data_IF_515549798906
#
_entry.id   IF_515549798906
#
_cell.length_a   1.000
_cell.length_b   1.000
_cell.length_c   1.000
_cell.angle_alpha   90.00
_cell.angle_beta   90.00
_cell.angle_gamma   90.00
#
_symmetry.space_group_name_H-M   'P 1'
#
loop_
_entity.id
_entity.type
_entity.pdbx_description
1 polymer ?
#
# COMPACT_ATOMS: atom_id res chain seq x y z
N UNK A 1 12.95 -4.43 -11.63
CA UNK A 1 12.13 -4.21 -12.66
C UNK A 1 10.58 -3.82 -12.52
N UNK A 2 10.24 -2.73 -12.93
CA UNK A 2 8.56 -2.08 -12.80
C UNK A 2 8.12 -2.68 -13.67
N UNK A 3 6.39 -3.40 -13.13
CA UNK A 3 5.68 -4.00 -13.86
C UNK A 3 4.44 -3.31 -13.24
N UNK A 4 3.07 -3.55 -14.47
CA UNK A 4 1.91 -3.39 -14.37
C UNK A 4 1.46 -3.82 -13.28
N UNK A 5 0.67 -3.59 -12.51
CA UNK A 5 0.12 -4.30 -10.92
C UNK A 5 -0.39 -5.82 -11.41
N UNK A 6 -1.51 -5.65 -12.55
CA UNK A 6 -1.93 -7.09 -13.01
C UNK A 6 -1.17 -8.85 -13.25
N UNK A 7 0.72 -7.97 -13.37
CA UNK A 7 1.48 -9.37 -13.20
C UNK A 7 1.61 -9.63 -12.13
N UNK A 8 1.52 -8.75 -11.28
CA UNK A 8 1.60 -9.49 -9.62
C UNK A 8 -0.08 -9.89 -9.10
N UNK A 9 -0.89 -9.53 -9.38
CA UNK A 9 -1.75 -9.49 -9.39
C UNK A 9 -2.24 -11.06 -9.62
N UNK A 10 -1.95 -11.55 -10.88
CA UNK A 10 -2.34 -13.11 -11.82
C UNK A 10 -1.71 -13.91 -11.07
N UNK A 11 -0.18 -13.73 -10.43
CA UNK A 11 0.22 -15.01 -9.47
C UNK A 11 -0.13 -14.59 -8.07
N UNK A 12 -0.40 -13.19 -7.66
CA UNK A 12 -1.60 -13.51 -6.20
C UNK A 12 -2.61 -14.03 -5.98
N UNK A 13 -3.28 -13.53 -6.86
CA UNK A 13 -4.97 -14.06 -6.60
C UNK A 13 -5.43 -15.41 -6.13
N UNK A 14 -6.41 -15.41 -4.86
CA UNK A 14 -6.23 -16.37 -4.20
C UNK A 14 -5.39 -17.23 -3.66
N UNK A 15 -4.06 -16.57 -3.55
CA UNK A 15 -3.27 -17.46 -3.00
C UNK A 15 -2.32 -16.48 -1.34
N UNK A 16 -1.91 -15.09 -2.24
CA UNK A 16 -1.38 -14.12 -1.00
C UNK A 16 -1.79 -12.71 -1.50
N UNK A 17 -1.82 -11.40 -0.81
CA UNK A 17 -1.50 -10.82 -1.16
C UNK A 17 -0.60 -9.47 -1.27
N UNK A 18 -0.15 -8.63 -2.35
CA UNK A 18 0.99 -7.95 -2.50
C UNK A 18 0.58 -6.79 -1.53
N UNK A 19 1.85 -6.44 -1.10
CA UNK A 19 1.77 -5.28 0.24
C UNK A 19 2.71 -3.69 -0.85
N UNK A 20 1.34 -3.01 -0.70
CA UNK A 20 1.61 -1.66 -1.13
C UNK A 20 1.94 -0.83 0.24
N UNK A 21 3.26 -0.20 -0.39
CA UNK A 21 3.75 0.49 0.82
C UNK A 21 4.11 1.89 0.18
N UNK A 22 3.77 3.04 1.18
CA UNK A 22 3.81 4.54 1.19
C UNK A 22 5.44 4.74 1.37
N UNK A 23 6.01 5.98 0.77
CA UNK A 23 7.25 6.33 0.92
C UNK A 23 7.15 7.86 0.67
N UNK A 24 7.70 8.88 1.50
CA UNK A 24 7.97 10.53 1.32
C UNK A 24 9.31 10.83 1.49
N UNK A 25 10.22 9.72 1.59
CA UNK A 25 12.04 9.98 1.82
C UNK A 25 12.60 8.59 1.46
N UNK A 26 14.39 9.05 1.25
CA UNK A 26 15.33 7.95 0.55
C UNK A 26 14.78 6.90 1.09
N UNK A 27 15.33 7.03 2.83
CA UNK A 27 15.26 6.26 3.90
C UNK A 27 14.23 5.18 4.03
N UNK A 28 13.19 5.66 3.47
CA UNK A 28 12.11 4.56 3.57
C UNK A 28 11.97 4.01 2.05
N UNK A 29 11.77 4.43 1.34
CA UNK A 29 12.56 3.72 -0.08
C UNK A 29 13.41 2.36 0.02
N UNK A 30 15.24 2.89 0.38
CA UNK A 30 15.88 1.96 0.60
C UNK A 30 15.48 1.18 1.67
N UNK A 31 14.91 1.36 2.57
CA UNK A 31 14.63 0.35 3.56
C UNK A 31 13.53 -0.54 2.96
N UNK A 32 12.18 -0.40 1.96
CA UNK A 32 11.10 -0.58 1.33
C UNK A 32 12.43 -1.80 0.59
N UNK A 33 12.99 -1.64 -0.34
CA UNK A 33 13.51 -2.04 -1.49
C UNK A 33 14.26 -3.49 -0.42
N UNK A 34 15.12 -3.08 0.70
CA UNK A 34 15.81 -4.44 0.86
C UNK A 34 14.89 -5.27 2.01
N UNK A 35 13.97 -5.10 2.49
CA UNK A 35 12.96 -5.77 3.11
C UNK A 35 12.68 -6.56 1.89
N UNK A 36 11.77 -5.97 0.73
CA UNK A 36 11.55 -6.91 0.00
C UNK A 36 12.16 -7.77 -1.01
N UNK A 37 13.68 -7.80 -0.41
CA UNK A 37 14.55 -8.83 -1.20
C UNK A 37 15.29 -9.52 -0.18
N UNK A 38 14.89 -9.36 1.08
CA UNK A 38 15.21 -10.03 2.03
C UNK A 38 16.59 -9.53 2.55
N UNK A 39 16.61 -8.49 2.58
CA UNK A 39 17.93 -8.02 3.15
C UNK A 39 17.88 -6.94 4.52
N UNK A 40 18.82 -7.03 5.39
CA UNK A 40 18.05 -5.93 6.52
C UNK A 40 19.02 -4.68 6.53
N UNK A 41 20.37 -5.03 6.00
CA UNK A 41 21.60 -4.10 6.14
C UNK A 41 21.99 -3.88 4.63
N UNK A 42 23.20 -3.07 3.89
CA UNK A 42 23.53 -2.61 2.70
C UNK A 42 24.66 -3.76 2.35
N UNK A 43 25.02 -4.76 3.18
CA UNK A 43 26.12 -5.49 2.92
C UNK A 43 25.77 -6.65 3.44
N UNK A 44 24.44 -7.12 3.58
CA UNK A 44 23.69 -8.59 3.81
C UNK A 44 23.64 -9.05 2.38
N UNK A 45 24.23 -10.28 2.30
CA UNK A 45 23.64 -10.93 1.11
C UNK A 45 22.43 -11.37 1.25
N UNK A 46 21.46 -11.82 0.49
CA UNK A 46 19.77 -11.65 0.85
C UNK A 46 20.36 -13.55 1.31
N UNK A 47 19.58 -13.69 2.42
CA UNK A 47 19.61 -14.81 3.41
C UNK A 47 19.23 -15.94 2.42
N UNK A 48 18.39 -16.08 1.90
CA UNK A 48 17.71 -16.80 0.62
C UNK A 48 16.56 -15.89 -0.21
N UNK A 49 16.88 -16.97 -1.65
CA UNK A 49 15.92 -16.37 -2.31
C UNK A 49 13.99 -16.48 -1.53
N UNK A 50 13.84 -16.87 -0.85
CA UNK A 50 12.57 -18.06 -0.27
C UNK A 50 12.43 -16.38 1.14
N UNK A 51 13.03 -15.71 0.97
CA UNK A 51 12.72 -14.13 1.90
C UNK A 51 12.35 -13.12 1.08
N UNK A 52 12.27 -13.10 -0.30
CA UNK A 52 12.24 -11.77 -1.44
C UNK A 52 10.56 -12.39 -1.68
N UNK A 53 10.19 -10.99 -1.81
CA UNK A 53 8.67 -10.82 -2.30
C UNK A 53 8.28 -9.81 -3.33
N UNK A 54 7.16 -9.63 -4.24
CA UNK A 54 7.07 -8.48 -5.11
C UNK A 54 6.07 -7.73 -3.99
N UNK A 55 6.23 -6.26 -4.74
CA UNK A 55 5.73 -5.32 -3.81
C UNK A 55 5.03 -4.13 -4.73
N UNK A 56 4.82 -2.92 -4.19
CA UNK A 56 4.20 -2.20 -4.74
C UNK A 56 4.99 -0.99 -4.27
N UNK A 57 5.23 -0.08 -4.42
CA UNK A 57 5.68 1.73 -4.54
C UNK A 57 4.45 2.15 -4.49
N UNK A 58 3.98 2.77 -3.54
CA UNK A 58 2.91 4.00 -3.55
C UNK A 58 2.96 4.66 -3.05
N UNK A 59 2.37 6.43 -3.81
CA UNK A 59 2.62 7.58 -3.57
C UNK A 59 1.35 8.28 -3.48
N UNK A 60 0.98 9.00 -2.13
CA UNK A 60 0.01 9.72 -2.34
C UNK A 60 0.09 11.24 -2.64
N UNK A 61 -0.84 12.28 -2.80
CA UNK A 61 -0.57 13.62 -3.68
C UNK A 61 -0.01 14.59 -2.75
N UNK A 62 -0.25 14.15 -1.53
CA UNK A 62 0.55 14.92 -0.44
C UNK A 62 2.26 14.53 -0.41
N UNK A 63 2.79 13.10 -0.64
CA UNK A 63 4.19 12.87 -0.51
C UNK A 63 4.67 13.76 -1.92
N UNK A 64 3.91 13.54 -3.03
CA UNK A 64 4.71 14.52 -4.24
C UNK A 64 4.89 15.76 -4.22
N UNK A 65 3.80 16.75 -3.47
CA UNK A 65 3.95 17.77 -2.84
C UNK A 65 5.21 18.17 -1.88
N UNK A 66 4.96 17.64 -1.17
CA UNK A 66 6.46 17.45 -0.36
C UNK A 66 7.38 17.32 -1.35
N UNK A 67 7.99 16.24 -1.67
CA UNK A 67 8.85 15.88 -2.14
C UNK A 67 9.52 16.47 -3.73
N UNK A 68 8.31 17.01 -4.25
CA UNK A 68 8.50 17.06 -5.84
C UNK A 68 8.36 15.89 -6.78
N UNK A 69 7.92 15.87 -7.76
CA UNK A 69 7.34 14.53 -8.51
C UNK A 69 8.90 14.41 -9.42
N UNK A 70 9.76 15.43 -9.36
CA UNK A 70 10.99 15.10 -10.24
C UNK A 70 12.00 14.13 -9.25
N UNK A 71 12.49 14.98 -8.14
CA UNK A 71 12.87 14.18 -7.17
C UNK A 71 12.61 12.33 -6.35
N UNK A 72 10.91 12.45 -6.51
CA UNK A 72 9.93 11.24 -6.44
C UNK A 72 10.77 10.30 -7.73
N UNK A 73 10.63 11.06 -9.07
CA UNK A 73 11.24 9.72 -10.07
C UNK A 73 12.48 9.78 -9.62
N UNK A 74 13.47 10.53 -10.04
CA UNK A 74 14.66 10.56 -9.97
C UNK A 74 15.20 9.15 -8.68
N UNK A 75 14.85 9.28 -7.81
CA UNK A 75 14.53 8.21 -6.41
C UNK A 75 14.18 6.90 -6.50
N UNK A 76 13.51 6.66 -7.33
CA UNK A 76 12.39 5.52 -8.43
C UNK A 76 13.29 4.78 -9.21
N UNK A 77 14.20 5.72 -10.36
CA UNK A 77 15.41 5.20 -11.29
C UNK A 77 16.02 4.66 -10.37
N UNK A 78 16.80 5.89 -9.56
CA UNK A 78 18.08 5.53 -8.87
C UNK A 78 17.80 4.10 -7.93
N UNK A 79 16.58 3.88 -7.51
CA UNK A 79 16.13 2.42 -6.35
C UNK A 79 16.22 0.80 -7.65
N UNK A 80 15.71 1.32 -8.90
CA UNK A 80 15.46 0.76 -9.74
C UNK A 80 16.79 -0.06 -10.30
N UNK A 81 17.66 1.10 -10.57
CA UNK A 81 18.98 0.65 -11.00
C UNK A 81 19.94 -0.12 -9.69
N UNK A 82 19.73 0.09 -8.36
CA UNK A 82 20.59 -0.54 -7.41
C UNK A 82 19.71 -1.43 -6.71
N UNK A 83 18.97 -2.18 -6.92
CA UNK A 83 17.94 -3.09 -6.89
C UNK A 83 16.90 -4.26 -7.89
N UNK A 84 18.24 -4.33 -8.94
CA UNK A 84 18.21 -5.05 -10.32
C UNK A 84 17.01 -6.17 -10.24
N UNK A 85 17.10 -6.59 -9.18
CA UNK A 85 16.64 -8.34 -8.27
C UNK A 85 14.98 -8.16 -7.95
N UNK A 86 14.87 -6.64 -7.86
CA UNK A 86 13.04 -6.26 -7.70
C UNK A 86 12.26 -6.36 -8.79
N UNK A 87 11.25 -6.91 -8.43
CA UNK A 87 10.08 -6.62 -9.19
C UNK A 87 8.80 -6.03 -8.57
N UNK A 88 8.62 -4.59 -9.02
CA UNK A 88 7.42 -4.16 -8.17
C UNK A 88 6.97 -3.18 -9.18
N UNK A 89 5.43 -2.32 -8.57
CA UNK A 89 4.67 -1.30 -9.02
C UNK A 89 5.05 -0.18 -9.12
N UNK A 90 4.51 0.91 -9.39
CA UNK A 90 4.58 2.57 -9.38
C UNK A 90 3.65 2.99 -9.13
N UNK A 91 2.79 3.23 -7.92
CA UNK A 91 1.62 3.72 -8.41
C UNK A 91 0.98 4.80 -7.70
N UNK A 92 -0.03 5.92 -7.70
CA UNK A 92 -0.76 6.74 -7.27
C UNK A 92 -1.69 6.36 -6.16
N UNK A 93 -1.60 6.79 -5.06
CA UNK A 93 -2.89 6.09 -3.82
C UNK A 93 -3.89 7.09 -3.83
N UNK A 94 -4.81 7.05 -3.70
CA UNK A 94 -5.70 8.18 -3.81
C UNK A 94 -5.64 9.16 -4.40
N UNK A 95 -5.16 9.44 -5.53
CA UNK A 95 -5.37 10.69 -6.40
C UNK A 95 -6.96 11.52 -6.63
N UNK A 96 -7.01 12.12 -6.77
CA UNK A 96 -8.58 13.35 -7.66
C UNK A 96 -7.97 12.77 -8.58
N UNK A 97 -8.83 13.36 -9.85
CA UNK A 97 -9.19 13.08 -11.37
C UNK A 97 -7.81 13.68 -11.87
N UNK A 98 -7.34 14.90 -11.28
CA UNK A 98 -6.40 15.87 -11.53
C UNK A 98 -4.93 15.23 -11.24
N UNK A 99 -4.93 14.56 -10.14
CA UNK A 99 -3.97 14.36 -9.61
C UNK A 99 -3.27 12.48 -10.81
N UNK A 100 -4.48 12.08 -10.76
CA UNK A 100 -4.39 11.02 -12.01
C UNK A 100 -3.78 11.46 -13.54
N UNK A 101 -4.45 12.88 -13.98
CA UNK A 101 -3.74 13.24 -14.91
C UNK A 101 -2.71 13.54 -15.32
N UNK A 102 -2.04 14.36 -14.03
CA UNK A 102 -0.72 14.97 -13.93
C UNK A 102 0.18 13.53 -13.77
N UNK A 103 -0.08 12.31 -13.32
CA UNK A 103 0.85 11.29 -13.32
C UNK A 103 0.59 10.63 -14.29
N UNK A 104 -0.67 10.38 -15.32
CA UNK A 104 -0.74 9.63 -16.53
C UNK A 104 -0.06 10.01 -17.14
N UNK A 105 0.25 11.65 -17.59
CA UNK A 105 1.03 12.57 -17.99
C UNK A 105 2.80 12.27 -18.06
N UNK A 106 2.98 12.06 -16.84
CA UNK A 106 4.09 12.11 -16.20
C UNK A 106 5.05 11.12 -17.05
N UNK A 107 4.34 9.87 -17.14
CA UNK A 107 4.82 8.82 -17.98
C UNK A 107 6.23 7.52 -17.32
N UNK A 108 5.24 7.82 -15.76
CA UNK A 108 6.32 6.89 -14.91
C UNK A 108 5.98 6.02 -13.93
N UNK A 109 4.12 5.98 -13.78
CA UNK A 109 3.49 5.22 -13.39
C UNK A 109 2.68 4.12 -13.76
N UNK A 110 2.98 3.01 -13.29
CA UNK A 110 2.59 1.66 -13.92
C UNK A 110 0.93 1.55 -13.42
N UNK A 111 0.66 2.57 -12.78
CA UNK A 111 -0.95 2.31 -12.64
C UNK A 111 -1.35 3.42 -11.14
N UNK A 112 -2.68 4.35 -11.53
CA UNK A 112 -3.31 5.24 -10.86
C UNK A 112 -4.39 4.68 -10.42
N UNK A 113 -4.64 5.37 -8.90
CA UNK A 113 -5.74 5.22 -7.88
C UNK A 113 -6.58 6.54 -8.23
N UNK A 114 -7.79 6.59 -8.66
CA UNK A 114 -8.67 7.27 -8.50
C UNK A 114 -9.71 7.28 -7.45
N UNK A 115 -9.69 8.10 -6.27
CA UNK A 115 -10.97 8.22 -5.37
C UNK A 115 -11.57 8.87 -5.27
N UNK A 116 -13.01 8.64 -5.77
CA UNK A 116 -14.20 9.49 -5.90
C UNK A 116 -15.30 9.03 -5.07
N UNK A 117 -14.69 7.97 -4.37
CA UNK A 117 -15.89 7.35 -3.44
C UNK A 117 -16.91 8.01 -2.48
N UNK A 118 -16.18 9.29 -2.19
CA UNK A 118 -17.03 10.29 -1.52
C UNK A 118 -18.24 10.89 -2.04
N UNK A 119 -18.59 10.88 -3.49
CA UNK A 119 -19.22 11.19 -4.39
C UNK A 119 -20.42 10.27 -4.35
N UNK A 120 -21.30 10.72 -4.86
CA UNK A 120 -22.35 10.24 -5.67
C UNK A 120 -21.92 8.83 -6.29
N UNK A 121 -22.92 7.80 -6.26
CA UNK A 121 -22.81 6.56 -7.37
C UNK A 121 -22.23 6.84 -8.68
N UNK A 122 -22.89 7.63 -9.24
CA UNK A 122 -22.85 7.84 -10.63
C UNK A 122 -21.97 8.90 -11.07
N UNK A 123 -21.31 9.85 -10.16
CA UNK A 123 -20.47 11.05 -10.37
C UNK A 123 -19.35 10.06 -10.35
N UNK A 124 -18.86 9.17 -9.13
CA UNK A 124 -17.93 8.27 -9.08
C UNK A 124 -17.29 7.43 -10.21
N UNK A 125 -18.70 7.03 -10.94
CA UNK A 125 -18.64 5.97 -12.05
C UNK A 125 -17.97 7.10 -13.13
N UNK A 126 -18.91 8.33 -13.72
CA UNK A 126 -18.65 9.44 -14.61
C UNK A 126 -17.29 9.48 -14.65
N UNK A 127 -16.33 10.36 -13.06
CA UNK A 127 -14.65 10.54 -12.94
C UNK A 127 -14.18 9.13 -13.26
N UNK A 128 -14.47 8.32 -12.54
CA UNK A 128 -13.34 6.88 -13.33
C UNK A 128 -13.28 6.67 -14.40
N UNK A 129 -14.39 6.38 -15.14
CA UNK A 129 -14.49 6.13 -16.28
C UNK A 129 -13.53 7.25 -17.07
N UNK A 130 -13.47 8.21 -16.91
CA UNK A 130 -12.62 9.22 -17.41
C UNK A 130 -11.11 8.97 -17.46
N UNK A 131 -11.13 8.36 -15.74
CA UNK A 131 -9.42 8.57 -15.96
C UNK A 131 -9.21 6.89 -16.48
N UNK A 132 -10.19 5.77 -16.68
CA UNK A 132 -9.69 4.61 -17.17
C UNK A 132 -9.38 5.11 -18.88
N UNK A 133 -10.21 5.91 -19.78
CA UNK A 133 -10.06 5.68 -20.35
C UNK A 133 -8.68 6.79 -21.21
N UNK A 134 -8.18 7.47 -20.59
CA UNK A 134 -6.63 8.41 -20.38
C UNK A 134 -5.74 7.41 -19.84
N UNK A 135 -5.65 6.45 -18.89
CA UNK A 135 -4.62 5.82 -18.71
C UNK A 135 -4.57 4.89 -19.11
N UNK A 136 -5.54 3.96 -19.88
CA UNK A 136 -5.24 2.86 -20.70
C UNK A 136 -4.93 3.42 -22.40
N UNK A 137 -5.06 4.38 -22.79
CA UNK A 137 -4.76 4.54 -23.60
C UNK A 137 -2.82 5.19 -23.83
N UNK A 138 -2.26 4.90 -22.53
CA UNK A 138 -1.01 5.02 -22.46
C UNK A 138 -0.64 3.70 -21.68
N UNK A 139 -1.27 2.59 -21.86
CA UNK A 139 -1.02 1.13 -20.90
C UNK A 139 -0.97 1.37 -19.37
N UNK A 140 -1.67 2.47 -18.29
CA UNK A 140 -1.54 2.38 -17.37
C UNK A 140 -2.65 1.87 -16.59
N UNK A 141 -2.77 1.60 -15.79
CA UNK A 141 -3.93 0.74 -15.08
C UNK A 141 -4.28 1.42 -14.50
N UNK A 142 -5.85 1.46 -13.76
CA UNK A 142 -6.46 2.29 -12.97
C UNK A 142 -7.11 1.24 -11.77
N UNK A 143 -6.89 1.58 -10.06
CA UNK A 143 -7.78 1.33 -9.37
C UNK A 143 -8.99 2.61 -9.18
N UNK A 144 -9.57 2.21 -8.51
CA UNK A 144 -10.96 2.69 -8.36
C UNK A 144 -11.35 2.21 -6.75
N UNK A 145 -11.96 3.33 -6.09
CA UNK A 145 -12.35 2.74 -4.75
C UNK A 145 -14.51 2.90 -5.09
N UNK A 146 -14.75 1.80 -4.24
CA UNK A 146 -16.46 2.10 -3.76
C UNK A 146 -16.54 1.58 -2.53
N UNK A 147 -17.81 2.19 -2.19
CA UNK A 147 -17.95 2.01 -0.74
C UNK A 147 -17.20 3.62 0.09
N UNK A 148 -16.98 3.43 1.00
CA UNK A 148 -16.22 4.51 1.66
C UNK A 148 -15.45 4.18 2.78
N UNK A 149 -13.97 4.35 3.02
CA UNK A 149 -13.30 3.80 4.14
C UNK A 149 -13.18 5.01 4.86
N UNK A 150 -13.81 4.87 6.01
CA UNK A 150 -13.66 6.19 7.27
C UNK A 150 -11.72 6.13 7.58
N UNK A 151 -12.04 7.22 8.29
CA UNK A 151 -10.71 7.39 9.06
C UNK A 151 -10.01 8.98 8.63
N UNK A 152 -9.09 8.99 9.11
CA UNK A 152 -8.18 9.81 8.56
C UNK A 152 -6.69 9.66 7.60
N UNK A 153 -6.67 10.08 6.17
CA UNK A 153 -5.41 9.60 5.83
C UNK A 153 -5.34 10.91 4.67
N UNK A 154 -4.04 11.23 4.71
CA UNK A 154 -3.64 12.73 4.28
C UNK A 154 -5.19 13.76 4.69
N UNK A 155 -5.72 14.22 2.54
CA UNK A 155 -6.67 14.95 2.37
C UNK A 155 -8.16 14.35 2.94
N UNK A 156 -7.87 12.88 2.96
CA UNK A 156 -8.90 12.39 3.56
C UNK A 156 -9.83 11.98 4.65
N UNK A 157 -10.89 12.42 4.92
CA UNK A 157 -12.16 12.26 6.46
C UNK A 157 -13.14 11.74 5.67
N UNK A 158 -13.81 10.88 6.16
CA UNK A 158 -15.05 10.43 6.13
C UNK A 158 -15.34 9.23 7.15
N UNK A 159 -16.71 8.80 6.90
CA UNK A 159 -17.30 7.95 7.83
C UNK A 159 -17.25 6.42 6.78
N UNK A 160 -17.25 5.24 7.36
CA UNK A 160 -17.65 4.28 6.89
C UNK A 160 -19.05 3.93 6.38
N UNK A 161 -19.03 3.40 4.85
CA UNK A 161 -19.73 3.35 3.96
C UNK A 161 -19.42 1.57 3.41
N UNK A 162 -19.62 0.49 4.26
CA UNK A 162 -19.31 -0.67 3.10
C UNK A 162 -20.20 -0.51 1.66
N UNK A 163 -19.00 -1.29 1.07
CA UNK A 163 -18.96 -2.12 -0.29
C UNK A 163 -20.40 -2.93 -0.64
N UNK A 164 -21.11 -2.35 -1.34
CA UNK A 164 -22.27 -3.47 -1.84
C UNK A 164 -22.24 -4.19 -2.96
N UNK A 165 -21.84 -5.13 -3.27
CA UNK A 165 -21.46 -6.22 -4.07
C UNK A 165 -21.98 -6.01 -5.26
N UNK A 166 -23.81 -6.00 -5.46
CA UNK A 166 -24.34 -5.50 -7.24
C UNK A 166 -23.91 -4.12 -7.03
N UNK A 167 -23.38 -3.21 -6.60
CA UNK A 167 -23.09 -1.83 -7.16
C UNK A 167 -21.58 -2.24 -7.13
N UNK A 168 -20.66 -3.09 -6.87
CA UNK A 168 -19.19 -3.19 -6.92
C UNK A 168 -19.16 -3.98 -8.83
N UNK A 169 -20.04 -5.18 -9.03
CA UNK A 169 -20.20 -5.48 -10.42
C UNK A 169 -20.75 -4.35 -11.42
N UNK A 170 -21.50 -3.76 -11.46
CA UNK A 170 -21.73 -2.80 -12.28
C UNK A 170 -21.14 -1.40 -12.12
N UNK A 171 -20.32 -0.85 -11.51
CA UNK A 171 -18.98 -0.36 -10.95
C UNK A 171 -18.00 -0.38 -12.17
N UNK A 172 -17.31 -1.78 -11.79
CA UNK A 172 -16.56 -2.27 -13.00
C UNK A 172 -16.94 -2.30 -14.49
N UNK A 173 -18.38 -3.01 -14.40
CA UNK A 173 -19.23 -3.10 -15.95
C UNK A 173 -18.92 -1.71 -16.70
N UNK A 174 -19.38 -0.73 -15.93
CA UNK A 174 -19.50 0.59 -16.71
C UNK A 174 -18.19 1.54 -16.53
N UNK A 175 -17.54 1.35 -15.12
CA UNK A 175 -15.84 2.36 -15.66
C UNK A 175 -14.66 1.40 -16.14
N UNK A 176 -14.83 0.41 -16.35
CA UNK A 176 -13.62 -0.58 -17.23
C UNK A 176 -12.25 -0.26 -16.40
N UNK A 177 -12.47 -0.58 -14.94
CA UNK A 177 -11.18 -0.33 -13.51
C UNK A 177 -10.47 -1.33 -13.75
N UNK A 178 -9.67 -1.55 -13.34
CA UNK A 178 -8.13 -2.72 -13.63
C UNK A 178 -8.30 -3.68 -12.09
N UNK A 179 -8.82 -2.70 -11.20
CA UNK A 179 -8.80 -3.22 -9.61
C UNK A 179 -9.63 -2.22 -9.06
N UNK A 180 -10.66 -2.65 -7.81
CA UNK A 180 -11.44 -2.17 -7.14
C UNK A 180 -10.78 -2.12 -5.51
N UNK A 181 -10.68 -1.10 -4.93
CA UNK A 181 -10.73 -1.03 -3.36
C UNK A 181 -11.82 -1.35 -2.72
N UNK A 182 -12.47 -1.89 -1.62
CA UNK A 182 -13.48 -2.13 -1.25
C UNK A 182 -13.34 -2.21 0.12
N UNK A 183 -14.66 -1.27 0.52
CA UNK A 183 -14.51 -1.01 2.04
C UNK A 183 -15.37 -2.46 2.53
N UNK A 184 -14.73 -3.02 3.21
CA UNK A 184 -15.45 -4.57 4.16
C UNK A 184 -14.73 -3.81 5.87
N UNK A 185 -14.93 -2.87 6.15
CA UNK A 185 -14.92 -2.85 7.82
C UNK A 185 -13.51 -2.12 8.12
N UNK A 186 -12.49 -1.98 7.25
CA UNK A 186 -10.93 -0.69 7.87
C UNK A 186 -10.93 0.54 7.61
N UNK A 187 -10.32 1.13 8.63
CA UNK A 187 -10.43 2.18 8.26
C UNK A 187 -8.78 2.84 8.38
N UNK A 188 -9.04 4.13 8.01
CA UNK A 188 -7.65 4.77 7.37
C UNK A 188 -6.74 5.18 8.70
N UNK A 189 -5.52 5.60 9.16
CA UNK A 189 -4.49 6.22 10.63
C UNK A 189 -4.78 5.10 11.34
N UNK A 190 -4.33 5.60 12.14
CA UNK A 190 -3.81 5.04 13.48
C UNK A 190 -4.62 4.43 14.72
N UNK A 191 -5.38 5.67 14.78
CA UNK A 191 -6.77 5.35 15.55
C UNK A 191 -8.14 5.11 14.75
N UNK A 192 -7.76 3.44 14.68
CA UNK A 192 -9.63 3.14 14.38
C UNK A 192 -10.12 3.02 14.68
N UNK A 193 -11.48 3.09 15.01
CA UNK A 193 -12.86 3.00 15.31
C UNK A 193 -13.21 1.82 16.53
N UNK A 194 -13.31 1.97 17.66
CA UNK A 194 -13.73 0.88 18.73
C UNK A 194 -14.78 0.42 18.38
N UNK A 195 -14.88 -0.53 17.66
CA UNK A 195 -16.28 -1.40 16.93
C UNK A 195 -15.92 -1.90 16.18
N UNK A 196 -14.81 -1.72 15.23
CA UNK A 196 -14.60 -3.00 14.27
C UNK A 196 -14.74 -4.41 14.69
N UNK A 197 -15.50 -4.95 14.53
CA UNK A 197 -15.40 -6.82 14.60
C UNK A 197 -14.54 -7.30 13.35
N UNK A 198 -13.56 -6.67 13.41
CA UNK A 198 -12.67 -7.37 12.23
C UNK A 198 -13.15 -7.02 10.88
N UNK A 199 -12.50 -7.68 9.77
CA UNK A 199 -12.87 -7.65 8.21
C UNK A 199 -14.29 -8.24 7.77
N UNK A 200 -15.22 -7.87 7.72
CA UNK A 200 -16.35 -8.54 6.55
C UNK A 200 -16.32 -9.42 5.86
N UNK A 201 -15.49 -10.38 6.29
CA UNK A 201 -14.99 -11.62 5.14
C UNK A 201 -16.15 -12.44 4.93
N UNK A 202 -16.76 -12.84 5.53
CA UNK A 202 -17.84 -13.78 4.89
C UNK A 202 -19.14 -12.75 4.82
N UNK A 203 -19.40 -12.36 5.31
CA UNK A 203 -20.54 -11.19 5.09
C UNK A 203 -20.44 -10.13 3.97
N UNK A 204 -19.31 -9.86 4.08
CA UNK A 204 -18.40 -8.49 2.94
C UNK A 204 -17.75 -9.21 1.45
N UNK A 205 -17.05 -9.23 1.76
CA UNK A 205 -15.46 -9.71 1.04
C UNK A 205 -16.21 -10.89 -0.31
N UNK A 206 -16.83 -11.71 0.36
CA UNK A 206 -17.35 -13.16 0.11
C UNK A 206 -18.07 -13.09 -1.72
N UNK A 207 -19.52 -12.08 -0.62
CA UNK A 207 -20.56 -11.85 -1.56
C UNK A 207 -19.76 -10.53 -2.61
N UNK A 208 -18.97 -9.65 -2.39
CA UNK A 208 -18.22 -8.91 -3.70
C UNK A 208 -17.30 -9.93 -4.81
N UNK A 209 -16.53 -11.14 -3.99
CA UNK A 209 -15.99 -11.98 -4.89
C UNK A 209 -16.91 -12.36 -5.52
N UNK A 210 -17.97 -12.84 -5.51
CA UNK A 210 -18.77 -13.57 -5.93
C UNK A 210 -19.80 -12.91 -7.13
N UNK A 211 -20.15 -11.60 -6.97
CA UNK A 211 -20.68 -10.61 -7.98
C UNK A 211 -19.66 -10.14 -9.06
N UNK A 212 -18.30 -9.81 -8.76
CA UNK A 212 -17.43 -9.08 -9.79
C UNK A 212 -17.26 -10.18 -10.40
N UNK A 213 -16.69 -9.92 -11.69
CA UNK A 213 -15.94 -10.75 -12.86
C UNK A 213 -14.76 -11.70 -12.31
N UNK A 214 -14.55 -12.95 -12.74
CA UNK A 214 -13.84 -13.51 -12.29
C UNK A 214 -12.34 -13.43 -12.55
N UNK A 215 -11.71 -13.41 -11.30
CA UNK A 215 -10.25 -13.01 -11.00
C UNK A 215 -10.38 -11.95 -10.93
N UNK A 216 -11.48 -11.24 -10.91
CA UNK A 216 -11.28 -9.32 -10.58
C UNK A 216 -10.23 -8.96 -9.48
N UNK A 217 -9.45 -8.43 -9.30
CA UNK A 217 -8.20 -7.88 -8.09
C UNK A 217 -9.44 -7.11 -7.64
N UNK A 218 -9.44 -7.25 -5.77
CA UNK A 218 -9.41 -6.21 -4.97
C UNK A 218 -8.63 -5.71 -4.50
N UNK A 219 -8.68 -4.68 -3.27
CA UNK A 219 -7.84 -4.10 -2.72
C UNK A 219 -8.23 -3.90 -1.45
N UNK A 220 -7.17 -4.21 -0.15
CA UNK A 220 -7.91 -3.79 1.13
C UNK A 220 -7.06 -2.38 1.41
N UNK A 221 -7.41 -1.06 1.59
CA UNK A 221 -7.18 0.06 1.84
C UNK A 221 -7.54 0.13 3.52
N UNK A 222 -6.61 1.32 4.30
CA UNK A 222 -7.09 1.61 5.57
C UNK A 222 -6.61 0.02 6.48
N UNK A 223 -5.82 -0.76 6.18
CA UNK A 223 -5.43 -2.01 6.33
C UNK A 223 -3.59 -2.02 7.41
N UNK A 224 -3.44 -1.27 7.80
CA UNK A 224 -1.95 -0.69 8.46
C UNK A 224 -2.51 -1.76 9.69
N UNK A 225 -1.75 -1.94 10.40
CA UNK A 225 -1.72 -2.85 11.44
C UNK A 225 -2.06 -2.66 13.08
N UNK A 226 -1.24 -1.09 13.15
CA UNK A 226 -0.67 -0.12 13.85
C UNK A 226 0.03 -1.36 15.29
N UNK A 227 0.85 -1.50 14.88
CA UNK A 227 1.78 -2.72 15.67
C UNK A 227 1.92 -2.59 17.31
N UNK A 228 1.32 -3.00 18.17
CA UNK A 228 1.25 -2.82 19.45
C UNK A 228 3.02 -2.57 19.75
N UNK A 229 3.80 -3.10 19.41
CA UNK A 229 5.14 -2.67 20.07
C UNK A 229 6.28 -1.70 19.52
N UNK A 230 5.64 -1.25 18.08
CA UNK A 230 6.05 0.36 18.05
C UNK A 230 5.38 1.31 18.36
N UNK A 231 3.85 0.93 19.01
CA UNK A 231 3.25 2.41 19.80
C UNK A 231 3.90 2.14 20.77
N UNK A 232 4.19 1.07 21.48
CA UNK A 232 4.60 1.13 22.83
C UNK A 232 5.92 1.92 23.08
N UNK A 233 7.19 1.23 21.90
CA UNK A 233 8.26 2.01 21.97
C UNK A 233 8.34 3.51 21.44
N UNK A 234 6.97 3.81 20.88
CA UNK A 234 7.19 5.48 20.86
C UNK A 234 6.79 5.88 22.08
N UNK A 235 5.78 5.51 22.71
CA UNK A 235 4.89 5.80 24.10
C UNK A 235 6.05 5.92 25.32
N UNK A 236 6.99 4.96 25.43
CA UNK A 236 8.44 5.05 25.82
C UNK A 236 9.34 5.91 25.43
N UNK A 237 8.98 6.30 24.94
CA UNK A 237 10.48 7.16 24.11
C UNK A 237 9.36 8.97 24.24
N UNK A 238 8.75 9.05 25.06
CA UNK A 238 8.22 10.67 25.60
C UNK A 238 6.79 10.58 24.15
N UNK A 239 6.66 9.66 23.22
CA UNK A 239 5.39 9.77 22.42
C UNK A 239 4.06 9.85 23.11
N UNK A 240 3.27 10.36 22.70
CA UNK A 240 1.60 9.91 22.98
C UNK A 240 0.81 9.56 22.23
N UNK A 241 0.89 8.16 21.51
CA UNK A 241 0.21 7.48 20.97
C UNK A 241 -1.12 6.61 21.57
N UNK A 242 -1.56 7.07 22.58
CA UNK A 242 -2.81 6.08 23.48
C UNK A 242 -3.58 5.62 22.46
N UNK A 243 -4.33 4.46 22.86
CA UNK A 243 -5.42 4.18 22.34
C UNK A 243 -5.11 4.13 20.24
N UNK A 244 -4.03 3.78 19.97
CA UNK A 244 -3.53 3.56 18.76
C UNK A 244 -3.82 2.14 18.64
N UNK A 245 -4.72 1.64 17.92
CA UNK A 245 -5.19 0.40 16.98
C UNK A 245 -5.41 0.38 15.62
N UNK A 246 -4.67 -0.82 15.27
CA UNK A 246 -4.96 -1.09 13.41
C UNK A 246 -5.80 -2.66 13.02
N UNK A 247 -5.64 -3.02 11.99
CA UNK A 247 -6.26 -4.00 11.52
C UNK A 247 -5.46 -5.15 12.27
N UNK A 248 -6.39 -6.38 12.33
CA UNK A 248 -5.32 -7.70 12.72
C UNK A 248 -4.76 -8.40 11.58
N UNK A 249 -3.35 -8.28 11.68
CA UNK A 249 -2.58 -8.70 10.39
C UNK A 249 -2.90 -10.52 9.81
N UNK A 250 -3.65 -11.23 10.94
CA UNK A 250 -3.83 -12.48 10.68
C UNK A 250 -5.23 -12.63 9.39
N UNK A 251 -5.95 -11.74 9.54
CA UNK A 251 -7.09 -11.36 8.36
C UNK A 251 -6.64 -11.29 6.99
N UNK A 252 -5.47 -11.31 6.93
CA UNK A 252 -4.76 -10.56 5.42
C UNK A 252 -4.80 -12.02 4.50
N UNK A 253 -4.34 -13.22 4.98
CA UNK A 253 -4.41 -13.92 4.66
C UNK A 253 -5.48 -14.71 4.39
N UNK A 254 -6.49 -14.68 4.64
CA UNK A 254 -7.75 -15.39 4.76
C UNK A 254 -8.62 -14.48 3.40
N UNK A 255 -8.59 -13.09 3.51
CA UNK A 255 -8.90 -12.18 2.80
C UNK A 255 -8.23 -12.59 1.18
N UNK A 256 -7.01 -12.07 1.32
CA UNK A 256 -6.46 -13.10 0.10
C UNK A 256 -6.89 -14.03 -0.79
N UNK A 257 -7.45 -14.89 0.04
CA UNK A 257 -8.01 -16.36 -0.49
C UNK A 257 -9.00 -15.94 -1.02
N UNK A 258 -10.04 -14.54 -0.75
CA UNK A 258 -11.36 -14.02 -1.17
C UNK A 258 -10.83 -12.91 -2.51
N UNK A 259 -9.68 -13.03 -3.02
CA UNK A 259 -9.65 -11.58 -3.77
C UNK A 259 -8.95 -10.53 -3.92
N UNK A 260 -8.53 -10.57 -2.21
CA UNK A 260 -7.67 -9.20 -2.34
C UNK A 260 -6.43 -9.80 -2.47
N UNK A 261 -5.90 -8.86 -3.28
CA UNK A 261 -4.32 -8.66 -3.86
C UNK A 261 -3.40 -7.70 -3.75
N UNK A 262 -3.86 -6.57 -3.44
CA UNK A 262 -2.98 -5.90 -2.74
C UNK A 262 -3.51 -5.16 -1.36
N UNK A 263 -2.73 -4.72 -0.71
CA UNK A 263 -3.07 -4.85 0.45
C UNK A 263 -2.46 -3.12 0.76
N UNK A 264 -3.15 -1.98 1.37
CA UNK A 264 -2.46 -0.49 1.75
C UNK A 264 -1.87 -0.36 2.74
N UNK A 265 -0.09 -0.36 3.21
CA UNK A 265 0.52 0.10 4.22
C UNK A 265 0.98 1.07 4.36
N UNK A 266 0.43 2.50 4.94
CA UNK A 266 1.52 3.68 4.97
C UNK A 266 1.78 3.82 6.49
N UNK A 267 0.73 3.91 7.16
CA UNK A 267 0.75 4.27 8.86
C UNK A 267 1.88 3.84 9.56
N UNK A 268 1.82 2.67 9.29
CA UNK A 268 3.20 1.45 9.87
C UNK A 268 4.70 2.29 9.69
N UNK A 269 4.46 2.50 8.54
CA UNK A 269 5.35 2.70 8.11
C UNK A 269 6.41 4.09 9.02
N UNK A 270 5.05 5.12 9.11
CA UNK A 270 5.55 6.25 9.98
C UNK A 270 5.40 5.84 11.22
N UNK A 271 5.00 5.15 11.84
CA UNK A 271 5.39 4.64 13.48
C UNK A 271 6.66 4.06 13.48
N UNK A 272 7.01 3.17 12.35
CA UNK A 272 8.56 2.55 12.95
C UNK A 272 9.55 3.92 12.53
N UNK A 273 9.43 4.98 11.61
CA UNK A 273 9.78 6.12 11.60
C UNK A 273 10.31 6.96 12.53
N UNK A 274 8.88 6.83 12.94
CA UNK A 274 9.20 7.89 14.34
C UNK A 274 9.60 7.31 15.88
N UNK A 275 9.21 5.70 15.88
CA UNK A 275 9.54 5.28 17.15
C UNK A 275 11.26 5.18 17.04
N UNK A 276 12.05 5.00 15.84
CA UNK A 276 13.35 4.76 15.62
C UNK A 276 13.71 6.47 16.29
N UNK A 277 13.38 7.58 16.00
CA UNK A 277 13.91 8.79 15.53
C UNK A 277 13.59 9.21 17.02
N UNK A 278 12.72 9.06 17.62
CA UNK A 278 12.06 9.46 18.91
C UNK A 278 13.30 8.76 20.27
N UNK A 279 13.22 7.20 19.89
CA UNK A 279 14.48 6.53 20.79
C UNK A 279 15.98 6.88 20.41
N UNK A 280 16.05 7.12 19.49
CA UNK A 280 17.60 7.77 19.20
C UNK A 280 17.94 8.91 19.66
N UNK A 281 17.03 9.68 19.70
CA UNK A 281 16.92 11.39 20.54
C UNK A 281 17.19 11.40 22.03
N UNK A 282 16.23 10.34 22.26
CA UNK A 282 16.50 9.94 23.81
C UNK A 282 17.78 9.42 23.74
N UNK A 283 18.30 8.46 23.46
CA UNK A 283 19.41 7.75 23.99
C UNK A 283 20.83 8.08 23.48
N UNK A 284 20.72 8.77 22.71
CA UNK A 284 22.13 9.36 22.04
C UNK A 284 22.07 10.85 21.51
N UNK A 285 21.55 11.46 22.87
CA UNK A 285 21.30 12.99 22.63
C UNK A 285 22.19 13.41 22.05
N UNK A 286 23.64 13.38 22.58
CA UNK A 286 24.67 13.81 22.03
C UNK A 286 25.36 13.91 19.73
N UNK A 287 25.03 13.08 19.22
CA UNK A 287 24.98 12.24 18.47
C UNK A 287 23.38 13.62 17.55
N UNK A 288 24.43 13.58 16.62
CA UNK A 288 23.67 15.12 15.42
C UNK A 288 23.80 14.59 14.11
N UNK A 289 24.19 13.81 13.95
CA UNK A 289 24.47 13.21 12.33
C UNK A 289 23.65 12.63 12.19
N UNK A 290 22.67 13.09 11.15
CA UNK A 290 21.36 12.57 10.14
C UNK A 290 21.53 10.95 10.22
N UNK A 291 22.82 10.83 9.52
CA UNK A 291 22.96 9.37 8.98
C UNK A 291 22.77 8.70 10.58
N UNK A 292 22.85 8.41 11.70
CA UNK A 292 22.87 7.78 12.17
C UNK A 292 21.22 7.13 12.36
N UNK A 293 20.27 8.06 12.82
CA UNK A 293 19.11 7.11 12.54
C UNK A 293 18.52 7.07 11.48
N UNK A 294 18.66 7.95 10.45
CA UNK A 294 18.31 6.96 8.79
C UNK A 294 18.76 5.31 8.74
N UNK A 295 20.26 5.45 8.76
CA UNK A 295 20.78 4.07 9.22
C UNK A 295 19.61 2.84 9.79
N UNK A 296 19.89 3.10 11.34
CA UNK A 296 18.55 2.22 12.05
C UNK A 296 17.62 2.13 11.84
N UNK A 297 17.26 3.28 11.04
CA UNK A 297 15.36 3.17 10.37
C UNK A 297 15.37 2.49 8.91
N UNK A 298 16.41 2.50 8.22
CA UNK A 298 16.42 1.75 7.15
C UNK A 298 16.61 0.52 7.62
N UNK A 299 17.16 -0.07 8.70
CA UNK A 299 17.11 -1.59 8.97
C UNK A 299 16.22 -2.06 9.54
N UNK A 300 15.39 -1.07 10.90
CA UNK A 300 14.13 -1.47 11.17
C UNK A 300 13.32 -1.53 9.91
N UNK A 301 13.11 -0.59 9.21
CA UNK A 301 12.10 -0.62 8.09
C UNK A 301 12.13 -1.92 7.26
N UNK A 302 13.17 -2.32 6.71
CA UNK A 302 13.53 -3.85 6.47
C UNK A 302 13.16 -5.37 6.70
N UNK A 303 13.43 -4.87 8.44
CA UNK A 303 12.48 -6.16 9.62
C UNK A 303 11.20 -5.96 9.21
N UNK A 304 10.63 -4.83 9.81
CA UNK A 304 9.09 -4.59 9.57
C UNK A 304 8.53 -4.76 7.80
N UNK A 305 9.00 -4.42 6.94
CA UNK A 305 8.24 -4.79 5.49
C UNK A 305 8.71 -6.32 5.19
N UNK A 306 9.72 -7.40 5.79
CA UNK A 306 9.97 -8.79 5.83
C UNK A 306 8.52 -9.23 6.47
N UNK A 307 8.57 -8.53 8.04
CA UNK A 307 7.37 -9.44 8.52
C UNK A 307 5.96 -9.05 7.77
N UNK A 308 5.70 -8.02 7.60
CA UNK A 308 4.87 -7.82 6.80
C UNK A 308 4.69 -8.41 5.90
N UNK A 309 5.24 -9.24 4.79
CA UNK A 309 4.84 -9.65 3.54
C UNK A 309 4.87 -11.45 3.92
N UNK A 310 5.62 -11.78 5.37
CA UNK A 310 4.91 -13.09 5.60
C UNK A 310 3.77 -13.35 6.26
N UNK A 311 3.02 -12.04 6.50
CA UNK A 311 1.53 -11.77 6.88
C UNK A 311 0.99 -11.67 5.86
N UNK A 312 1.29 -11.00 4.79
CA UNK A 312 0.28 -11.30 3.45
C UNK A 312 0.67 -12.51 2.24
N UNK A 313 1.27 -13.38 3.07
CA UNK A 313 1.66 -14.59 2.61
C UNK A 313 2.78 -14.53 1.04
N UNK A 314 3.31 -12.80 0.71
CA UNK A 314 4.11 -12.72 -0.27
C UNK A 314 5.38 -12.91 -0.16
N UNK A 315 5.77 -13.53 0.74
CA UNK A 315 7.53 -14.03 1.65
C UNK A 315 7.52 -15.15 0.57
N UNK A 316 8.76 -14.98 -0.09
CA UNK A 316 9.38 -16.30 -1.08
C UNK A 316 8.54 -16.40 -2.68
N UNK A 317 7.54 -15.35 -2.90
CA UNK A 317 6.32 -15.13 -4.23
C UNK A 317 7.67 -14.69 -5.20
N UNK A 318 8.50 -14.18 -4.88
CA UNK A 318 9.17 -13.32 -6.13
C UNK A 318 9.82 -14.04 -7.44
N UNK A 319 10.18 -15.10 -7.20
CA UNK A 319 10.56 -15.88 -7.90
C UNK A 319 9.94 -16.62 -8.97
N UNK A 320 8.41 -16.49 -8.19
CA UNK A 320 6.84 -17.23 -9.02
C UNK A 320 6.67 -16.23 -9.93
N UNK A 321 6.49 -15.04 -9.57
CA UNK A 321 6.24 -13.83 -10.44
C UNK A 321 7.29 -13.57 -11.21
N UNK A 322 8.88 -13.71 -11.43
CA UNK A 322 9.91 -14.03 -12.44
C UNK A 322 9.11 -14.61 -14.00
N UNK A 323 8.63 -15.74 -12.95
CA UNK A 323 8.32 -16.69 -14.76
C UNK A 323 7.38 -16.99 -15.14
N UNK A 324 7.07 -15.60 -15.02
CA UNK A 324 5.51 -15.28 -15.10
C UNK A 324 5.40 -14.20 -16.05
N UNK A 325 6.79 -12.98 -15.83
CA UNK A 325 7.12 -12.16 -16.90
C UNK A 325 7.89 -11.99 -17.85
#
# INVERSE_FOLDING_TARGET
MMVPPSKLFECAYGKYAVGAYNFSNLEQLVGMFRGNLGKISRNDEPEDQSASAPFIVQLIPGALEYSDPRFVRGLLEAANDAFPDAVFSVHLDHGTEEDCYACIDGGFYNSVMVDASFLPFEENIAITRRVVERAHDRGIEVEAELGQIGGQEDKITGSVRLTDPEQAAEFIDRTGCDSLAVAIGTSHGAFKFSGANGLHIDDGLVKIQAAVPSRFPLVLHGASAVPPEWVGRINAAGGAMQNAKGCNEEEYLPAARHGICKVNIDTDGRLVWFATHLEFFRDAPEKFDLRFPGKTFMENYARYIRHKNEKLGSLGQLEDVRKHL
#
